data_IF_150719227244
#
_entry.id   IF_150719227244
#
_cell.length_a   1.000
_cell.length_b   1.000
_cell.length_c   1.000
_cell.angle_alpha   90.00
_cell.angle_beta   90.00
_cell.angle_gamma   90.00
#
_symmetry.space_group_name_H-M   'P 1'
#
loop_
_entity.id
_entity.type
_entity.pdbx_description
1 polymer ?
#
# COMPACT_ATOMS: atom_id res chain seq x y z
N UNK A 1 23.00 8.13 4.46
CA UNK A 1 23.70 9.16 3.16
C UNK A 1 25.22 8.49 2.77
N UNK A 2 24.00 8.19 1.25
CA UNK A 2 25.21 7.92 0.42
C UNK A 2 24.97 8.95 -1.09
N UNK A 3 25.54 10.12 -0.97
CA UNK A 3 25.40 11.43 -2.25
C UNK A 3 26.25 10.59 -3.68
N UNK A 4 25.63 10.03 -4.56
CA UNK A 4 26.14 9.99 -5.80
C UNK A 4 26.63 11.55 -6.34
N UNK A 5 27.41 12.06 -6.40
CA UNK A 5 27.62 13.13 -6.71
C UNK A 5 28.39 12.38 -8.29
N UNK A 6 27.16 13.08 -9.56
CA UNK A 6 27.68 13.05 -10.75
C UNK A 6 27.65 14.25 -11.13
N UNK A 7 28.79 14.84 -10.96
CA UNK A 7 29.23 16.35 -11.38
C UNK A 7 29.88 16.07 -12.76
N UNK A 8 29.59 17.08 -13.92
CA UNK A 8 29.98 17.76 -15.42
C UNK A 8 30.94 16.80 -15.58
N UNK A 9 30.55 16.40 -17.15
CA UNK A 9 31.35 16.61 -18.39
C UNK A 9 30.38 17.12 -19.24
N UNK A 10 30.74 18.63 -18.87
CA UNK A 10 29.84 19.58 -20.13
C UNK A 10 31.24 20.00 -20.72
N UNK A 11 32.19 19.61 -21.98
CA UNK A 11 32.98 20.44 -22.48
C UNK A 11 33.13 20.04 -24.13
N UNK A 12 32.09 19.96 -24.75
CA UNK A 12 32.40 19.91 -25.78
C UNK A 12 32.92 20.92 -26.30
N UNK A 13 34.11 21.46 -26.62
CA UNK A 13 35.44 22.75 -27.24
C UNK A 13 34.92 22.57 -29.05
N UNK A 14 34.10 23.73 -29.42
CA UNK A 14 34.21 24.17 -30.44
C UNK A 14 35.92 24.24 -30.96
N UNK A 15 35.53 24.22 -32.10
CA UNK A 15 37.20 23.88 -32.92
C UNK A 15 37.90 22.81 -33.33
N UNK A 16 37.55 21.92 -34.35
CA UNK A 16 37.96 21.72 -35.22
C UNK A 16 37.51 21.53 -36.97
N UNK A 17 37.97 22.22 -37.87
CA UNK A 17 37.05 21.83 -38.97
C UNK A 17 37.50 20.20 -39.55
N UNK A 18 36.81 19.16 -39.08
CA UNK A 18 36.99 18.07 -39.42
C UNK A 18 35.46 17.56 -40.64
N UNK A 19 36.43 16.83 -41.42
CA UNK A 19 35.33 16.04 -42.03
C UNK A 19 33.97 15.42 -41.59
N UNK A 20 33.18 15.90 -42.20
CA UNK A 20 31.93 14.97 -41.81
C UNK A 20 31.84 13.92 -42.15
N UNK A 21 31.89 13.01 -40.56
CA UNK A 21 31.95 11.34 -40.77
C UNK A 21 31.28 10.99 -41.71
N UNK A 22 32.00 9.84 -42.44
CA UNK A 22 30.83 9.52 -43.53
C UNK A 22 29.19 8.99 -43.34
N UNK A 23 28.91 9.26 -41.95
CA UNK A 23 27.96 8.13 -41.32
C UNK A 23 27.15 9.28 -40.72
N UNK A 24 26.78 10.33 -40.88
CA UNK A 24 26.04 11.50 -40.05
C UNK A 24 24.31 10.63 -39.55
N UNK A 25 24.10 9.94 -40.45
CA UNK A 25 22.13 9.30 -40.43
C UNK A 25 23.09 8.18 -39.44
N UNK A 26 23.96 7.29 -39.18
CA UNK A 26 23.95 6.46 -38.24
C UNK A 26 23.70 7.03 -36.70
N UNK A 27 24.72 7.86 -36.40
CA UNK A 27 24.73 8.84 -35.50
C UNK A 27 23.56 8.81 -35.25
N UNK A 28 22.46 9.82 -35.98
CA UNK A 28 21.51 10.29 -35.65
C UNK A 28 20.46 9.08 -35.35
N UNK A 29 20.68 8.30 -36.01
CA UNK A 29 19.54 6.53 -35.35
C UNK A 29 20.09 6.48 -34.33
N UNK A 30 21.63 6.18 -34.02
CA UNK A 30 21.97 5.94 -32.77
C UNK A 30 21.29 6.35 -31.51
N UNK A 31 21.30 8.37 -31.52
CA UNK A 31 20.77 9.13 -30.89
C UNK A 31 19.25 8.40 -30.26
N UNK A 32 17.74 8.27 -31.63
CA UNK A 32 17.15 7.49 -31.13
C UNK A 32 17.32 6.20 -30.22
N UNK A 33 18.03 5.62 -30.18
CA UNK A 33 18.14 4.00 -29.43
C UNK A 33 18.62 4.54 -28.65
N UNK A 34 19.21 5.49 -28.43
CA UNK A 34 20.42 5.72 -26.92
C UNK A 34 18.72 6.34 -25.91
N UNK A 35 18.21 7.54 -26.64
CA UNK A 35 16.71 7.84 -26.04
C UNK A 35 15.73 6.65 -25.43
N UNK A 36 15.87 5.61 -26.67
CA UNK A 36 14.80 4.43 -26.08
C UNK A 36 15.39 3.57 -24.68
N UNK A 37 16.94 3.15 -24.87
CA UNK A 37 17.08 2.76 -23.88
C UNK A 37 17.23 3.47 -22.77
N UNK A 38 17.41 4.76 -22.62
CA UNK A 38 16.90 5.61 -21.42
C UNK A 38 15.89 5.38 -20.53
N UNK A 39 14.70 5.50 -21.58
CA UNK A 39 13.30 5.09 -21.48
C UNK A 39 13.16 3.45 -20.86
N UNK A 40 13.50 2.72 -21.83
CA UNK A 40 13.59 1.25 -20.69
C UNK A 40 13.97 1.17 -19.85
N UNK A 41 15.15 1.91 -19.87
CA UNK A 41 15.72 1.94 -18.04
C UNK A 41 14.91 2.37 -17.20
N UNK A 42 14.25 3.51 -17.14
CA UNK A 42 13.52 4.28 -16.04
C UNK A 42 11.63 3.22 -16.09
N UNK A 43 11.87 2.74 -17.20
CA UNK A 43 10.71 2.01 -17.30
C UNK A 43 10.62 0.50 -16.40
N UNK A 44 11.90 -0.12 -16.29
CA UNK A 44 12.37 -1.27 -15.69
C UNK A 44 12.56 -0.91 -14.69
N UNK A 45 12.61 0.55 -14.27
CA UNK A 45 12.91 0.69 -12.29
C UNK A 45 11.76 0.60 -11.84
N UNK A 46 11.42 1.74 -12.45
CA UNK A 46 9.76 1.81 -12.06
C UNK A 46 8.68 0.23 -11.89
N UNK A 47 8.46 -0.50 -12.63
CA UNK A 47 7.71 -1.59 -12.79
C UNK A 47 8.78 -2.09 -11.54
N UNK A 48 9.75 -2.52 -11.68
CA UNK A 48 10.49 -3.25 -10.16
C UNK A 48 10.39 -2.16 -9.15
N UNK A 49 10.34 -0.78 -8.77
CA UNK A 49 9.15 -0.04 -7.75
C UNK A 49 8.04 -0.27 -7.46
N UNK A 50 7.45 -0.54 -8.08
CA UNK A 50 5.79 -0.45 -8.67
C UNK A 50 5.85 -2.41 -7.60
N UNK A 51 6.42 -3.49 -8.03
CA UNK A 51 6.54 -4.79 -7.69
C UNK A 51 6.72 -4.39 -6.29
N UNK A 52 8.23 -3.52 -5.73
CA UNK A 52 8.07 -3.85 -4.65
C UNK A 52 7.41 -3.32 -3.46
N UNK A 53 6.77 -2.60 -3.85
CA UNK A 53 5.84 -1.48 -3.22
C UNK A 53 4.79 -2.13 -2.83
N UNK A 54 3.71 -2.46 -4.17
CA UNK A 54 2.96 -3.25 -3.77
C UNK A 54 3.49 -4.88 -2.95
N UNK A 55 4.00 -5.77 -3.10
CA UNK A 55 4.41 -6.89 -2.17
C UNK A 55 4.55 -6.59 -0.59
N UNK A 56 5.35 -5.48 -0.17
CA UNK A 56 5.77 -5.06 0.73
C UNK A 56 4.38 -4.62 1.58
N UNK A 57 4.01 -3.62 0.52
CA UNK A 57 2.94 -3.21 1.37
C UNK A 57 1.89 -4.32 1.56
N UNK A 58 1.23 -5.14 0.61
CA UNK A 58 0.23 -5.65 0.85
C UNK A 58 0.38 -6.88 2.41
N UNK A 59 1.86 -7.40 2.38
CA UNK A 59 2.53 -8.34 3.51
C UNK A 59 1.95 -7.35 5.00
N UNK A 60 2.74 -6.12 4.71
CA UNK A 60 2.46 -5.87 6.07
C UNK A 60 1.06 -4.97 6.40
N UNK A 61 0.11 -4.82 5.85
CA UNK A 61 -1.51 -4.55 5.78
C UNK A 61 -1.99 -5.40 6.19
N UNK A 62 -1.61 -7.25 5.86
CA UNK A 62 -2.05 -7.96 6.27
C UNK A 62 -1.71 -8.30 7.84
N UNK A 63 0.02 -8.60 8.14
CA UNK A 63 0.23 -8.64 9.48
C UNK A 63 -0.43 -8.11 10.26
N UNK A 64 -0.85 -6.45 9.66
CA UNK A 64 -1.54 -5.89 10.67
C UNK A 64 -3.26 -6.28 10.92
N UNK A 65 -4.24 -7.03 9.74
CA UNK A 65 -4.95 -7.50 9.78
C UNK A 65 -5.15 -8.72 10.88
N UNK A 66 -4.45 -9.40 10.72
CA UNK A 66 -3.94 -11.08 11.61
C UNK A 66 -3.48 -10.45 13.50
N UNK A 67 -2.84 -8.94 13.47
CA UNK A 67 -2.83 -8.63 14.56
C UNK A 67 -3.56 -7.79 15.32
N UNK A 68 -4.79 -7.35 14.53
CA UNK A 68 -5.85 -7.24 15.21
C UNK A 68 -6.85 -8.21 15.53
N UNK A 69 -7.34 -8.85 14.33
CA UNK A 69 -8.22 -10.26 14.82
C UNK A 69 -7.58 -10.85 15.36
N UNK A 70 -6.06 -11.30 16.24
CA UNK A 70 -5.86 -11.92 17.06
C UNK A 70 -5.81 -11.35 18.13
N UNK A 71 -5.87 -10.32 18.51
CA UNK A 71 -6.46 -9.27 19.80
C UNK A 71 -7.57 -9.18 19.87
N UNK A 72 -8.63 -9.20 19.39
CA UNK A 72 -10.12 -9.51 19.54
C UNK A 72 -10.46 -10.89 20.19
N UNK A 73 -9.63 -12.16 19.03
CA UNK A 73 -9.89 -13.20 19.59
C UNK A 73 -9.33 -13.14 21.17
N UNK A 74 -8.02 -12.78 21.61
CA UNK A 74 -7.54 -12.97 22.74
C UNK A 74 -8.40 -11.91 23.85
N UNK A 75 -8.87 -11.07 23.69
CA UNK A 75 -10.06 -10.24 24.68
C UNK A 75 -11.35 -11.15 24.49
N UNK A 76 -11.60 -11.96 23.55
CA UNK A 76 -13.12 -12.17 23.54
C UNK A 76 -12.84 -13.82 24.61
N UNK A 77 -11.97 -14.55 24.22
CA UNK A 77 -11.98 -15.86 24.87
C UNK A 77 -11.47 -15.80 26.45
N UNK A 78 -10.63 -14.80 26.26
CA UNK A 78 -10.14 -14.15 28.57
C UNK A 78 -11.56 -13.84 29.03
N UNK A 79 -12.54 -13.41 28.28
CA UNK A 79 -13.66 -13.03 28.74
C UNK A 79 -14.77 -13.56 29.25
N UNK A 80 -14.75 -14.62 27.96
CA UNK A 80 -15.78 -15.48 27.98
C UNK A 80 -15.25 -16.96 28.46
N UNK A 81 -14.03 -17.15 28.81
CA UNK A 81 -13.50 -17.90 30.26
C UNK A 81 -13.74 -17.79 31.46
N UNK A 82 -13.16 -16.28 31.91
CA UNK A 82 -14.27 -15.48 32.83
C UNK A 82 -15.68 -15.64 33.48
N UNK A 83 -16.24 -15.55 32.27
CA UNK A 83 -17.40 -15.56 32.71
C UNK A 83 -17.92 -17.25 32.68
N UNK A 84 -17.16 -18.39 31.68
CA UNK A 84 -17.19 -19.43 32.13
C UNK A 84 -16.73 -19.99 33.87
N UNK A 85 -15.93 -19.57 34.56
CA UNK A 85 -15.23 -19.18 35.74
C UNK A 85 -16.73 -18.79 36.69
N UNK A 86 -16.94 -17.66 36.35
CA UNK A 86 -18.35 -17.46 37.45
C UNK A 86 -19.48 -18.51 37.18
N UNK A 87 -19.85 -18.98 36.19
CA UNK A 87 -21.37 -19.95 35.96
C UNK A 87 -20.71 -21.32 37.19
N UNK A 88 -19.71 -21.63 36.59
CA UNK A 88 -19.02 -22.43 37.92
C UNK A 88 -19.15 -22.38 39.22
N UNK A 89 -18.61 -21.00 39.75
CA UNK A 89 -18.72 -20.51 40.80
C UNK A 89 -20.61 -20.53 41.47
N UNK A 90 -20.85 -19.54 40.92
CA UNK A 90 -22.80 -19.41 41.11
C UNK A 90 -23.20 -20.92 40.67
N UNK A 91 -22.76 -22.07 39.88
CA UNK A 91 -23.79 -23.13 39.88
C UNK A 91 -22.91 -24.26 41.40
N UNK A 92 -21.86 -24.12 41.87
CA UNK A 92 -21.61 -24.86 43.27
C UNK A 92 -22.54 -24.05 44.52
N UNK A 93 -22.32 -22.43 44.17
CA UNK A 93 -22.62 -21.38 45.41
C UNK A 93 -24.23 -22.14 45.28
N UNK A 94 -24.52 -22.56 44.44
CA UNK A 94 -26.57 -22.94 44.20
C UNK A 94 -26.80 -24.18 44.73
N UNK A 95 -25.95 -25.00 44.41
CA UNK A 95 -25.66 -26.57 45.25
C UNK A 95 -25.51 -26.56 46.64
N UNK A 96 -24.58 -25.67 47.57
CA UNK A 96 -24.59 -25.38 49.11
C UNK A 96 -25.98 -24.89 49.85
N UNK A 97 -26.12 -23.99 48.78
CA UNK A 97 -27.39 -23.48 49.56
C UNK A 97 -28.78 -24.09 48.73
N UNK A 98 -29.29 -25.07 48.21
CA UNK A 98 -30.53 -25.38 47.80
C UNK A 98 -31.46 -25.11 47.92
N UNK A 99 -31.63 -24.66 49.41
CA UNK A 99 -33.04 -24.22 49.84
C UNK A 99 -33.35 -23.02 49.81
N UNK A 100 -31.94 -21.86 49.74
CA UNK A 100 -32.78 -20.60 49.64
C UNK A 100 -32.60 -20.10 48.48
N UNK A 101 -31.72 -20.97 47.65
CA UNK A 101 -31.75 -20.45 46.30
C UNK A 101 -32.92 -21.00 45.01
N UNK A 102 -33.59 -21.71 45.57
CA UNK A 102 -35.00 -21.78 44.89
C UNK A 102 -36.07 -20.74 45.52
N UNK A 103 -35.68 -19.94 46.32
CA UNK A 103 -37.13 -19.12 47.10
C UNK A 103 -36.75 -17.58 46.18
N UNK A 104 -35.54 -17.48 45.40
CA UNK A 104 -34.51 -16.04 44.91
C UNK A 104 -35.00 -16.04 43.73
N UNK A 105 -35.62 -17.00 42.88
CA UNK A 105 -35.85 -16.82 40.83
C UNK A 105 -35.17 -16.23 40.20
N UNK A 106 -33.61 -16.48 40.85
CA UNK A 106 -32.58 -15.60 39.73
C UNK A 106 -32.31 -16.45 38.18
N UNK A 107 -32.03 -16.09 37.60
CA UNK A 107 -31.86 -17.15 35.70
C UNK A 107 -30.71 -16.30 35.67
N UNK A 108 -29.84 -16.66 36.66
CA UNK A 108 -28.03 -16.26 36.74
C UNK A 108 -27.52 -17.26 34.86
N UNK A 109 -28.15 -18.31 34.33
CA UNK A 109 -27.84 -18.82 33.56
C UNK A 109 -28.54 -18.00 32.04
N UNK A 110 -29.76 -16.93 32.38
CA UNK A 110 -29.87 -16.24 31.05
C UNK A 110 -29.21 -14.65 31.26
N UNK A 111 -28.74 -14.53 32.49
CA UNK A 111 -27.42 -13.33 32.84
C UNK A 111 -25.99 -13.52 32.07
N UNK A 112 -25.41 -14.55 32.18
CA UNK A 112 -24.69 -15.47 31.29
C UNK A 112 -24.66 -15.83 29.85
N UNK A 113 -25.83 -15.84 28.99
CA UNK A 113 -25.91 -16.17 28.25
C UNK A 113 -26.22 -14.58 27.58
N UNK A 114 -27.07 -13.79 28.02
CA UNK A 114 -26.92 -12.50 27.44
C UNK A 114 -25.49 -11.92 26.91
N UNK A 115 -24.61 -12.03 28.37
CA UNK A 115 -23.57 -11.51 28.14
C UNK A 115 -22.55 -11.69 27.15
N UNK A 116 -22.56 -13.69 27.13
CA UNK A 116 -21.91 -14.02 26.29
C UNK A 116 -22.34 -13.71 25.00
N UNK A 117 -23.86 -13.64 24.31
CA UNK A 117 -23.84 -12.59 23.09
C UNK A 117 -23.96 -11.82 22.91
N UNK A 118 -23.57 -10.75 23.55
CA UNK A 118 -23.51 -9.57 23.34
C UNK A 118 -21.59 -9.75 23.46
N UNK A 119 -21.10 -10.25 24.16
CA UNK A 119 -19.71 -10.25 23.72
C UNK A 119 -19.20 -11.14 21.71
N UNK A 120 -20.16 -11.94 22.01
CA UNK A 120 -19.74 -12.22 20.52
C UNK A 120 -20.43 -10.98 19.45
N UNK A 121 -21.30 -10.28 20.05
CA UNK A 121 -21.84 -9.47 18.61
C UNK A 121 -20.62 -8.55 18.29
N UNK A 122 -20.27 -7.69 19.82
CA UNK A 122 -19.25 -6.76 19.91
C UNK A 122 -17.70 -7.44 19.08
N UNK A 123 -16.93 -8.57 19.29
CA UNK A 123 -16.42 -9.13 18.53
C UNK A 123 -16.44 -9.27 17.21
N UNK A 124 -17.69 -9.46 16.93
CA UNK A 124 -18.59 -9.60 15.25
C UNK A 124 -18.25 -8.02 14.34
N UNK A 125 -18.08 -7.14 15.20
CA UNK A 125 -18.51 -6.12 15.04
C UNK A 125 -17.33 -5.79 14.86
N UNK A 126 -16.28 -6.08 15.54
CA UNK A 126 -14.65 -5.52 15.75
C UNK A 126 -13.98 -6.08 14.66
N UNK A 127 -14.63 -7.06 14.20
CA UNK A 127 -13.34 -7.82 12.96
C UNK A 127 -14.30 -7.57 11.42
N UNK A 128 -15.38 -6.71 11.35
CA UNK A 128 -15.88 -6.09 10.45
C UNK A 128 -15.65 -5.13 10.45
N UNK A 129 -15.07 -4.40 11.13
CA UNK A 129 -14.28 -2.53 10.99
C UNK A 129 -12.85 -2.88 10.91
N UNK A 130 -12.36 -3.85 11.37
CA UNK A 130 -10.66 -4.53 11.28
C UNK A 130 -10.83 -5.07 9.35
N UNK A 131 -11.39 -5.60 8.81
CA UNK A 131 -11.67 -5.65 7.71
C UNK A 131 -12.12 -4.72 6.80
N UNK A 132 -13.06 -3.90 7.22
CA UNK A 132 -13.29 -2.32 6.64
C UNK A 132 -11.89 -1.21 6.68
N UNK A 133 -11.03 -1.63 7.43
CA UNK A 133 -9.43 -0.49 7.61
C UNK A 133 -8.89 -1.53 6.78
N UNK A 134 -8.60 -2.94 6.65
CA UNK A 134 -7.65 -3.56 5.98
C UNK A 134 -8.49 -3.01 3.92
N UNK A 135 -9.75 -3.37 4.30
CA UNK A 135 -9.68 -2.76 2.55
C UNK A 135 -9.47 -1.08 2.36
N UNK A 136 -9.97 -0.53 3.11
CA UNK A 136 -9.35 0.86 2.94
C UNK A 136 -7.79 0.58 2.54
N UNK A 137 -7.48 -0.12 3.06
CA UNK A 137 -5.28 0.79 3.38
C UNK A 137 -5.46 -0.09 1.51
N UNK A 138 -5.80 -1.21 1.29
CA UNK A 138 -5.88 -2.08 -0.11
C UNK A 138 -6.32 -1.06 -1.49
N UNK A 139 -7.31 -0.35 -0.75
CA UNK A 139 -7.69 0.85 -2.04
C UNK A 139 -6.64 1.83 -2.15
N UNK A 140 -6.14 2.67 -0.74
CA UNK A 140 -4.79 3.48 -1.37
C UNK A 140 -3.98 2.69 -1.69
N UNK A 141 -3.12 1.83 -1.79
CA UNK A 141 -2.09 0.94 -1.80
C UNK A 141 -2.98 1.11 -3.80
N UNK A 142 -3.78 0.29 -4.20
CA UNK A 142 -3.99 0.51 -5.11
C UNK A 142 -3.65 2.14 -6.17
N UNK A 143 -4.41 2.98 -5.37
CA UNK A 143 -4.11 4.26 -5.88
C UNK A 143 -2.64 4.60 -6.13
N UNK A 144 -1.85 4.06 -5.18
CA UNK A 144 -0.60 4.57 -5.38
C UNK A 144 -0.12 3.48 -6.74
N UNK A 145 -0.07 2.23 -6.68
CA UNK A 145 -0.05 1.40 -8.06
C UNK A 145 -0.84 1.99 -9.16
N UNK A 146 -1.47 2.44 -9.46
CA UNK A 146 -2.10 3.23 -11.07
C UNK A 146 -1.15 4.16 -11.23
N UNK A 147 -0.65 5.30 -10.01
CA UNK A 147 0.42 5.85 -10.77
C UNK A 147 1.19 5.80 -11.12
N UNK A 148 2.01 4.30 -11.02
CA UNK A 148 3.11 3.88 -11.64
C UNK A 148 2.47 3.69 -12.90
N UNK A 149 1.46 3.11 -13.07
CA UNK A 149 0.78 2.50 -14.24
C UNK A 149 0.99 3.61 -15.44
N UNK A 150 0.38 4.69 -14.83
CA UNK A 150 0.21 5.47 -15.69
C UNK A 150 1.74 6.52 -15.80
N UNK A 151 2.98 6.32 -15.30
CA UNK A 151 4.06 6.65 -15.73
C UNK A 151 4.57 5.34 -16.69
N UNK A 152 4.41 4.44 -16.73
CA UNK A 152 4.95 3.50 -17.61
C UNK A 152 4.15 3.72 -18.98
N UNK A 153 2.87 4.63 -18.76
CA UNK A 153 2.41 4.45 -20.35
C UNK A 153 2.94 6.11 -21.12
N UNK A 154 3.24 6.61 -19.99
CA UNK A 154 3.89 7.74 -20.61
C UNK A 154 5.34 7.64 -20.94
N UNK A 155 6.16 6.36 -20.33
CA UNK A 155 7.65 6.02 -20.88
C UNK A 155 7.12 5.07 -22.47
N UNK A 156 5.97 4.76 -22.99
CA UNK A 156 5.59 4.07 -23.67
C UNK A 156 5.17 5.02 -24.43
N UNK A 157 4.88 5.87 -24.38
CA UNK A 157 4.31 6.98 -25.42
C UNK A 157 5.20 7.73 -25.79
N UNK A 158 6.54 8.24 -25.13
CA UNK A 158 7.50 8.46 -25.81
C UNK A 158 8.70 8.07 -26.46
N UNK A 159 8.19 6.62 -26.05
CA UNK A 159 9.45 5.81 -27.34
C UNK A 159 8.48 5.52 -28.48
N UNK A 160 7.09 5.43 -28.85
CA UNK A 160 6.18 5.48 -29.76
C UNK A 160 6.73 6.69 -30.72
N UNK A 161 6.76 8.28 -29.72
CA UNK A 161 7.21 9.32 -30.49
C UNK A 161 8.84 9.20 -31.27
N UNK A 162 9.63 8.37 -30.16
CA UNK A 162 11.02 8.26 -30.74
C UNK A 162 10.88 7.38 -32.37
N UNK A 163 10.04 6.43 -31.94
CA UNK A 163 10.04 5.62 -33.52
C UNK A 163 9.66 6.18 -34.68
N UNK A 164 8.48 7.33 -34.51
CA UNK A 164 7.73 7.38 -35.45
C UNK A 164 8.71 8.32 -35.81
N UNK A 165 9.82 9.25 -35.16
CA UNK A 165 11.04 10.25 -35.81
C UNK A 165 11.61 9.75 -37.42
N UNK A 166 12.08 8.38 -37.21
CA UNK A 166 13.07 7.83 -38.51
C UNK A 166 11.97 8.09 -39.68
N UNK A 167 11.23 7.67 -39.70
CA UNK A 167 9.69 7.87 -40.74
C UNK A 167 9.33 9.09 -40.98
N UNK A 168 9.13 9.91 -39.90
CA UNK A 168 8.51 11.08 -40.01
C UNK A 168 9.86 12.33 -40.59
N UNK A 169 11.16 11.68 -41.05
CA UNK A 169 12.19 12.44 -41.29
C UNK A 169 12.67 11.83 -42.64
N UNK A 170 11.99 11.07 -43.03
CA UNK A 170 12.34 10.49 -44.73
C UNK A 170 12.67 11.51 -45.60
N UNK A 171 13.69 11.17 -46.27
CA UNK A 171 14.56 11.97 -47.44
C UNK A 171 15.47 11.26 -48.27
N UNK A 172 14.90 11.61 -49.12
CA UNK A 172 16.27 11.38 -50.68
C UNK A 172 17.80 11.51 -50.05
N UNK A 173 18.24 12.65 -49.29
CA UNK A 173 19.61 12.89 -48.86
C UNK A 173 19.63 12.41 -47.42
N UNK A 174 20.52 11.85 -47.34
CA UNK A 174 21.01 11.56 -45.81
C UNK A 174 21.36 12.35 -44.67
N UNK A 175 22.03 13.64 -44.97
CA UNK A 175 22.23 14.55 -44.62
C UNK A 175 20.68 15.35 -43.63
N UNK A 176 19.82 15.81 -44.72
CA UNK A 176 18.77 16.52 -44.66
C UNK A 176 18.00 15.21 -43.41
N UNK A 177 17.91 13.78 -43.71
CA UNK A 177 17.25 13.14 -42.92
C UNK A 177 17.87 13.41 -41.43
N UNK A 178 19.49 13.02 -41.41
CA UNK A 178 19.92 13.22 -40.58
C UNK A 178 19.96 14.25 -39.41
N UNK A 179 19.76 15.70 -39.98
CA UNK A 179 19.57 16.52 -39.35
C UNK A 179 18.14 17.26 -39.17
N UNK A 180 17.07 16.41 -39.81
CA UNK A 180 15.34 15.95 -39.27
C UNK A 180 15.42 15.61 -37.76
N UNK A 181 15.95 13.71 -38.05
CA UNK A 181 16.08 13.01 -36.60
C UNK A 181 16.71 13.94 -35.79
N UNK A 182 18.04 14.55 -35.98
CA UNK A 182 18.66 15.17 -34.54
C UNK A 182 18.08 16.02 -34.00
N UNK A 183 17.39 16.93 -34.94
CA UNK A 183 16.51 18.16 -33.99
C UNK A 183 15.38 17.55 -33.61
N UNK A 184 14.14 16.69 -33.95
CA UNK A 184 13.38 15.86 -33.48
C UNK A 184 13.48 14.93 -32.05
N UNK A 185 14.37 14.36 -31.99
CA UNK A 185 15.25 13.84 -31.21
C UNK A 185 15.68 14.80 -30.02
N UNK A 186 16.37 16.11 -29.76
CA UNK A 186 16.76 17.01 -29.50
C UNK A 186 15.48 17.85 -28.34
N UNK A 187 14.16 17.95 -29.32
CA UNK A 187 12.75 18.27 -28.67
C UNK A 187 12.34 17.01 -27.86
N UNK A 188 12.03 15.67 -27.99
CA UNK A 188 12.29 14.85 -27.49
C UNK A 188 12.79 14.50 -26.22
N UNK A 189 14.60 14.83 -26.01
CA UNK A 189 15.13 14.82 -25.23
C UNK A 189 14.80 15.39 -24.20
N UNK A 190 14.27 16.69 -23.97
CA UNK A 190 13.13 17.41 -22.81
C UNK A 190 12.67 16.89 -22.07
N UNK A 191 11.15 16.08 -22.83
CA UNK A 191 10.15 15.50 -22.30
C UNK A 191 10.74 13.84 -21.93
N UNK A 192 11.93 13.61 -22.00
CA UNK A 192 12.78 12.39 -21.22
C UNK A 192 13.00 12.96 -19.55
N UNK A 193 13.77 13.75 -19.88
CA UNK A 193 14.61 14.08 -18.73
C UNK A 193 13.19 14.76 -17.90
N UNK A 194 11.80 14.97 -17.78
CA UNK A 194 10.70 15.70 -16.93
C UNK A 194 10.54 14.09 -16.72
N UNK A 195 10.24 13.35 -17.20
CA UNK A 195 10.21 11.79 -17.11
C UNK A 195 11.05 10.75 -16.41
N UNK A 196 12.17 11.38 -16.61
CA UNK A 196 12.77 10.68 -15.67
C UNK A 196 12.28 11.37 -14.00
N UNK A 197 12.82 12.91 -13.86
CA UNK A 197 12.89 13.25 -12.72
C UNK A 197 11.21 13.07 -12.07
N UNK A 198 10.25 12.88 -12.49
CA UNK A 198 8.73 12.12 -12.34
C UNK A 198 8.66 10.97 -11.94
N UNK A 199 9.44 10.42 -12.94
CA UNK A 199 9.95 9.05 -12.28
C UNK A 199 10.37 8.65 -11.18
N UNK A 200 11.44 9.88 -10.91
CA UNK A 200 12.46 9.58 -9.26
C UNK A 200 11.75 10.31 -8.00
N UNK A 201 10.66 11.32 -8.77
CA UNK A 201 9.77 11.62 -7.47
C UNK A 201 8.81 10.79 -6.88
N UNK A 202 7.95 10.16 -7.66
CA UNK A 202 7.08 9.22 -7.62
C UNK A 202 7.52 8.06 -6.73
N UNK A 203 8.84 7.70 -6.49
CA UNK A 203 9.38 6.34 -5.93
C UNK A 203 9.33 7.21 -4.62
N UNK A 204 9.75 8.62 -4.31
CA UNK A 204 10.08 9.14 -3.14
C UNK A 204 7.96 9.38 -2.40
N UNK A 205 7.62 9.47 -3.32
CA UNK A 205 6.46 9.65 -2.83
C UNK A 205 5.62 8.73 -2.26
N UNK A 206 5.64 7.35 -3.18
CA UNK A 206 4.88 6.09 -3.01
C UNK A 206 4.98 5.80 -1.64
N UNK A 207 6.39 5.89 -1.23
CA UNK A 207 7.53 5.80 0.12
C UNK A 207 6.39 6.33 1.18
N UNK A 208 6.69 7.57 0.99
CA UNK A 208 5.64 8.03 2.01
C UNK A 208 4.27 8.03 2.08
N UNK A 209 3.49 7.61 0.89
CA UNK A 209 2.23 7.24 1.21
C UNK A 209 2.34 5.93 1.75
N UNK A 210 2.98 4.89 1.33
CA UNK A 210 2.60 3.44 2.05
C UNK A 210 3.23 4.10 3.53
N UNK A 211 3.61 5.17 4.32
CA UNK A 211 4.16 5.01 5.78
C UNK A 211 2.42 5.32 5.71
N UNK A 212 1.98 6.16 5.15
CA UNK A 212 0.75 6.62 5.98
C UNK A 212 -0.28 5.40 5.85
N UNK A 213 -0.27 5.09 4.46
CA UNK A 213 -1.47 3.89 4.71
C UNK A 213 -1.13 2.73 6.10
N UNK A 214 0.03 2.33 6.07
CA UNK A 214 0.26 1.93 7.19
C UNK A 214 0.13 2.44 9.08
N UNK A 215 -0.28 4.08 9.33
CA UNK A 215 -0.41 4.69 10.02
C UNK A 215 -1.46 4.76 10.20
N UNK A 216 -2.20 4.80 9.42
CA UNK A 216 -3.88 4.77 9.25
C UNK A 216 -4.66 3.14 9.40
N UNK A 217 -4.35 2.13 8.63
CA UNK A 217 -4.09 1.21 9.31
C UNK A 217 -4.16 0.81 10.49
N UNK A 218 -2.79 1.16 11.08
CA UNK A 218 -2.76 0.50 12.51
C UNK A 218 -3.77 1.23 13.71
N UNK A 219 -3.89 2.53 13.33
CA UNK A 219 -5.36 3.48 14.26
C UNK A 219 -6.44 3.11 13.85
N UNK A 220 -6.89 2.94 12.64
CA UNK A 220 -8.10 1.91 12.28
C UNK A 220 -8.12 0.43 12.85
N UNK A 221 -7.34 -0.16 12.82
CA UNK A 221 -7.30 -1.51 13.69
C UNK A 221 -7.29 -1.36 15.29
N UNK A 222 -6.77 -0.20 15.62
CA UNK A 222 -6.67 0.26 17.15
C UNK A 222 -8.07 0.77 17.31
N UNK A 223 -8.78 1.10 17.56
CA UNK A 223 -10.03 1.91 17.65
C UNK A 223 -10.72 0.72 17.15
N UNK A 224 -10.97 -0.18 16.51
CA UNK A 224 -12.31 -1.27 16.68
C UNK A 224 -11.35 -2.66 17.50
N UNK A 225 -10.75 -2.58 18.20
CA UNK A 225 -9.99 -3.48 19.04
C UNK A 225 -10.49 -2.51 20.49
N UNK A 226 -10.17 -1.80 20.80
CA UNK A 226 -10.63 -0.46 21.83
C UNK A 226 -11.87 -0.90 22.18
N UNK A 227 -12.92 -0.71 21.06
CA UNK A 227 -14.37 -0.55 20.72
C UNK A 227 -14.74 -2.31 21.54
N UNK A 228 -14.23 -3.04 21.06
CA UNK A 228 -14.23 -4.96 21.54
C UNK A 228 -13.90 -4.59 22.67
N UNK A 229 -12.72 -4.40 23.45
CA UNK A 229 -12.39 -4.37 24.39
C UNK A 229 -13.08 -3.45 25.63
N UNK A 230 -14.27 -2.13 25.20
CA UNK A 230 -14.80 -1.46 25.78
C UNK A 230 -16.19 -2.44 25.89
N UNK A 231 -16.70 -2.61 24.99
CA UNK A 231 -18.15 -3.52 24.54
C UNK A 231 -17.85 -4.81 25.71
N UNK A 232 -16.64 -5.60 25.93
CA UNK A 232 -16.46 -6.94 26.55
C UNK A 232 -16.29 -6.32 28.42
N UNK A 233 -15.64 -5.23 28.32
CA UNK A 233 -15.86 -4.89 30.17
C UNK A 233 -16.99 -4.46 30.45
N UNK A 234 -17.99 -3.52 29.98
CA UNK A 234 -19.10 -3.41 29.69
C UNK A 234 -20.28 -4.57 29.83
N UNK A 235 -19.79 -5.69 29.17
CA UNK A 235 -20.63 -6.80 29.47
C UNK A 235 -20.17 -7.73 30.78
N UNK A 236 -18.91 -7.76 31.12
CA UNK A 236 -18.69 -8.30 32.24
C UNK A 236 -19.35 -7.48 32.87
N UNK A 237 -19.23 -6.81 33.45
CA UNK A 237 -19.84 -5.28 35.42
C UNK A 237 -20.96 -6.02 34.57
N UNK A 238 -21.78 -6.38 33.64
CA UNK A 238 -23.46 -6.07 33.33
C UNK A 238 -23.90 -7.70 34.17
N UNK A 239 -22.89 -8.54 33.58
CA UNK A 239 -23.14 -10.30 34.38
C UNK A 239 -22.88 -10.37 35.33
N UNK A 240 -21.62 -9.13 36.69
CA UNK A 240 -21.25 -9.16 37.78
C UNK A 240 -22.79 -8.86 38.38
N UNK A 241 -23.57 -8.06 38.03
CA UNK A 241 -24.99 -7.21 38.79
C UNK A 241 -25.48 -7.66 38.64
N UNK A 242 -25.64 -8.67 37.08
CA UNK A 242 -27.01 -9.30 37.36
C UNK A 242 -26.77 -10.55 37.99
N UNK A 243 -25.67 -10.92 37.92
CA UNK A 243 -25.75 -12.31 39.50
C UNK A 243 -25.68 -11.72 40.61
N UNK A 244 -25.67 -10.57 41.16
CA UNK A 244 -25.23 -10.06 42.87
C UNK A 244 -26.87 -9.58 42.77
N UNK A 245 -27.57 -8.84 42.02
CA UNK A 245 -28.65 -8.52 42.29
C UNK A 245 -30.31 -9.64 42.55
#
# INVERSE_FOLDING_TARGET
>A
MKSLVFLCLLFVTLYAAQRFPNNVLDQALKAINNAKNSINTVMSDLRYSRTNINSKTQSEIFNYYMTATSRINEVLNTRLNYIKALSIEAFYYRKEKSQEAKESGKDAENCLNIVTKDMKAAAQTGYSEVESCEQAAKKELGTILQIFDNEQANGQNIKNQLDQIALGCSSSNSQQMANCIILKVAIINQGIRQYQQRASQLKNQANSQKNAIFSEQFSCNARANDKVQSASSKAIYAAVDCLKN
#
